data_IF_411542895808
#
_entry.id   IF_411542895808
#
_cell.length_a   1.000
_cell.length_b   1.000
_cell.length_c   1.000
_cell.angle_alpha   90.00
_cell.angle_beta   90.00
_cell.angle_gamma   90.00
#
_symmetry.space_group_name_H-M   'P 1'
#
loop_
_entity.id
_entity.type
_entity.pdbx_description
1 polymer ?
#
# COMPACT_ATOMS: atom_id res chain seq x y z
N UNK A 1 -5.64 16.16 2.92
CA UNK A 1 -4.13 15.92 3.58
C UNK A 1 -3.31 15.81 2.41
N UNK A 2 -2.05 16.31 2.37
CA UNK A 2 -1.21 16.18 1.23
C UNK A 2 -0.27 14.75 1.24
N UNK A 3 -0.32 14.30 0.35
CA UNK A 3 0.78 12.96 0.45
C UNK A 3 1.32 12.79 -1.53
N UNK A 4 1.78 11.66 -0.90
CA UNK A 4 2.96 11.49 -2.33
C UNK A 4 2.88 9.81 -1.92
N UNK A 5 2.54 9.76 -3.42
CA UNK A 5 2.24 8.29 -3.27
C UNK A 5 3.32 7.42 -4.50
N UNK A 6 4.20 7.15 -3.77
CA UNK A 6 5.73 6.26 -4.73
C UNK A 6 4.70 4.60 -4.93
N UNK A 7 4.77 4.39 -5.73
CA UNK A 7 4.04 3.06 -6.28
C UNK A 7 5.26 2.14 -6.86
N UNK A 8 5.19 0.56 -6.87
CA UNK A 8 5.55 -0.01 -7.70
C UNK A 8 7.32 -0.08 -7.77
N UNK A 9 7.74 -0.02 -6.57
CA UNK A 9 9.20 -0.13 -6.63
C UNK A 9 9.28 -1.78 -6.71
N UNK A 10 10.11 -2.11 -7.55
CA UNK A 10 10.77 -3.44 -8.07
C UNK A 10 12.04 -3.52 -8.23
N UNK A 11 12.59 -4.72 -6.75
CA UNK A 11 13.66 -5.01 -7.10
C UNK A 11 13.80 -6.09 -8.45
N UNK A 12 15.11 -6.03 -9.20
CA UNK A 12 14.89 -6.98 -10.19
C UNK A 12 14.67 -8.01 -9.77
N UNK A 13 14.64 -8.96 -10.23
CA UNK A 13 14.00 -10.86 -10.47
C UNK A 13 13.39 -10.86 -9.04
N UNK A 14 12.28 -9.85 -8.44
CA UNK A 14 12.26 -9.91 -7.11
C UNK A 14 10.85 -10.21 -7.10
N UNK A 15 10.12 -11.28 -6.57
CA UNK A 15 8.58 -11.23 -6.40
C UNK A 15 7.87 -10.26 -5.40
N UNK A 16 8.76 -8.96 -5.11
CA UNK A 16 7.92 -8.18 -4.05
C UNK A 16 8.24 -7.03 -4.62
N UNK A 17 6.83 -6.16 -4.39
CA UNK A 17 6.97 -4.96 -4.84
C UNK A 17 6.45 -3.79 -3.30
N UNK A 18 6.99 -2.51 -3.29
CA UNK A 18 7.21 -1.67 -2.14
C UNK A 18 6.17 -0.45 -2.62
N UNK A 19 5.39 -0.16 -2.46
CA UNK A 19 4.93 1.21 -2.31
C UNK A 19 5.02 1.74 -1.04
N UNK A 20 4.58 3.06 -1.26
CA UNK A 20 4.66 4.39 -0.12
C UNK A 20 4.31 5.16 -0.26
N UNK A 21 3.17 5.37 0.83
CA UNK A 21 2.36 6.82 1.04
C UNK A 21 3.32 7.53 1.91
N UNK A 22 3.73 8.82 1.44
CA UNK A 22 4.39 9.81 2.39
C UNK A 22 2.85 10.65 2.92
N UNK A 23 3.23 10.93 4.00
CA UNK A 23 2.47 12.04 4.68
C UNK A 23 3.25 13.09 5.52
N UNK A 24 3.09 14.20 5.88
CA UNK A 24 3.76 15.23 6.30
C UNK A 24 4.70 15.27 7.33
N UNK A 25 3.85 13.99 8.20
CA UNK A 25 3.59 13.34 9.75
C UNK A 25 4.51 12.33 10.11
N UNK A 26 4.06 10.80 9.04
CA UNK A 26 4.69 9.63 8.95
C UNK A 26 4.45 9.40 7.74
N UNK A 27 4.88 8.12 7.38
CA UNK A 27 4.96 7.17 6.15
C UNK A 27 4.52 5.97 6.26
N UNK A 28 3.60 5.20 5.01
CA UNK A 28 3.33 3.68 5.29
C UNK A 28 4.52 2.87 4.50
N UNK A 29 4.83 2.30 4.53
CA UNK A 29 5.63 1.13 3.72
C UNK A 29 4.61 -0.09 3.48
N UNK A 30 4.21 -0.23 2.19
CA UNK A 30 3.76 -1.57 2.19
C UNK A 30 4.95 -2.43 1.26
N UNK A 31 4.23 -3.90 1.43
CA UNK A 31 4.96 -4.66 0.87
C UNK A 31 4.25 -5.62 0.42
N UNK A 32 4.17 -5.56 -0.90
CA UNK A 32 3.39 -6.88 -2.08
C UNK A 32 4.28 -7.81 -2.03
N UNK A 33 3.58 -9.00 -1.93
CA UNK A 33 4.20 -10.36 -1.95
C UNK A 33 3.12 -11.28 -3.66
N UNK A 34 4.28 -11.47 -4.24
CA UNK A 34 3.26 -11.96 -5.48
C UNK A 34 4.04 -13.49 -5.75
N UNK A 35 3.02 -14.48 -6.55
CA UNK A 35 3.52 -15.60 -6.53
C UNK A 35 3.14 -15.59 -8.34
N UNK A 36 3.96 -17.15 -8.92
CA UNK A 36 4.03 -16.76 -10.67
C UNK A 36 5.32 -15.83 -10.89
N UNK A 37 5.57 -15.83 -12.37
CA UNK A 37 6.33 -14.69 -12.87
C UNK A 37 6.29 -13.37 -13.13
N UNK A 38 6.84 -12.40 -12.52
CA UNK A 38 6.04 -11.27 -12.43
C UNK A 38 5.62 -10.95 -13.99
N UNK A 39 6.88 -11.13 -14.88
CA UNK A 39 6.67 -10.70 -16.10
C UNK A 39 5.50 -11.78 -17.12
N UNK A 40 4.76 -12.83 -16.42
CA UNK A 40 3.68 -13.38 -16.58
C UNK A 40 2.80 -14.04 -15.72
N UNK A 41 1.37 -13.24 -15.62
CA UNK A 41 0.54 -13.49 -14.76
C UNK A 41 0.96 -13.64 -13.15
N UNK A 42 1.77 -12.34 -12.75
CA UNK A 42 1.72 -12.62 -11.44
C UNK A 42 0.18 -12.74 -10.43
N UNK A 43 0.16 -13.01 -9.17
CA UNK A 43 -0.89 -13.24 -8.06
C UNK A 43 0.07 -12.50 -6.80
N UNK A 44 -1.05 -11.80 -6.83
CA UNK A 44 -1.05 -11.20 -5.43
C UNK A 44 -1.13 -11.90 -4.56
N UNK A 45 -0.20 -12.45 -3.54
CA UNK A 45 -0.09 -13.41 -2.09
C UNK A 45 -0.51 -13.11 -1.00
N UNK A 46 0.19 -11.76 -0.53
CA UNK A 46 0.72 -11.24 0.36
C UNK A 46 0.22 -10.43 0.95
N UNK A 47 0.20 -9.28 1.14
CA UNK A 47 0.48 -7.75 1.63
C UNK A 47 0.59 -7.17 3.20
N UNK A 48 1.66 -6.87 3.31
CA UNK A 48 1.93 -5.93 4.91
C UNK A 48 1.89 -4.60 4.59
N UNK A 49 2.19 -4.09 5.85
CA UNK A 49 2.48 -2.68 6.01
C UNK A 49 2.74 -2.07 7.86
N UNK A 50 3.82 -1.52 7.90
CA UNK A 50 4.45 -0.76 8.59
C UNK A 50 4.32 0.99 8.25
N UNK A 51 4.29 1.36 9.40
CA UNK A 51 4.02 2.53 9.58
C UNK A 51 5.76 3.11 9.98
N UNK A 52 5.77 4.35 9.63
CA UNK A 52 6.90 5.11 10.34
C UNK A 52 7.42 6.73 10.71
N UNK A 53 7.73 7.07 11.23
CA UNK A 53 7.90 8.79 11.57
C UNK A 53 8.42 9.22 10.18
N UNK A 54 8.08 10.18 10.54
CA UNK A 54 8.99 11.08 9.02
C UNK A 54 10.38 11.45 9.21
N UNK A 55 11.09 10.72 10.44
CA UNK A 55 12.40 11.12 10.42
C UNK A 55 12.76 8.98 10.65
N UNK A 56 12.03 8.25 9.92
CA UNK A 56 12.54 7.19 9.46
C UNK A 56 12.14 6.06 10.75
N UNK A 57 11.53 6.12 11.97
CA UNK A 57 11.42 5.62 12.93
C UNK A 57 10.37 4.31 12.39
N UNK A 58 10.62 3.55 13.67
CA UNK A 58 9.10 2.44 13.39
C UNK A 58 8.37 2.72 14.47
N UNK A 59 6.88 2.87 14.15
CA UNK A 59 6.08 3.12 15.15
C UNK A 59 5.33 1.53 15.33
N UNK A 60 5.17 1.10 16.43
CA UNK A 60 4.31 0.29 17.10
C UNK A 60 3.19 0.21 16.92
N UNK A 61 2.36 -0.82 16.90
CA UNK A 61 0.84 -1.32 16.40
C UNK A 61 0.60 -1.15 18.22
N UNK A 62 -0.70 -0.60 18.51
CA UNK A 62 -1.21 -1.17 19.64
C UNK A 62 -1.29 -2.31 20.62
N UNK A 63 -0.95 -3.38 19.60
CA UNK A 63 -0.54 -5.17 20.39
C UNK A 63 0.64 -4.44 20.31
N UNK A 64 1.82 -4.05 20.51
CA UNK A 64 3.23 -3.82 20.30
C UNK A 64 3.78 -4.97 18.79
N UNK A 65 3.31 -5.18 18.01
CA UNK A 65 3.65 -5.76 17.15
C UNK A 65 4.41 -4.26 15.75
N UNK A 66 4.83 -5.29 14.66
CA UNK A 66 5.49 -3.70 14.19
C UNK A 66 4.58 -4.25 12.33
N UNK A 67 3.93 -5.33 12.52
CA UNK A 67 3.49 -5.15 11.07
C UNK A 67 2.40 -5.71 11.07
N UNK A 68 1.72 -5.14 10.14
CA UNK A 68 -0.14 -5.11 9.92
C UNK A 68 -0.19 -6.25 8.38
N UNK A 69 -0.83 -7.33 9.02
CA UNK A 69 -0.84 -8.40 6.97
C UNK A 69 -2.59 -7.52 7.47
N UNK A 70 -2.33 -7.39 5.63
CA UNK A 70 -3.90 -7.05 5.11
C UNK A 70 -4.91 -8.31 4.86
N UNK A 71 -5.91 -8.86 5.31
CA UNK A 71 -6.02 -10.04 5.41
C UNK A 71 -7.41 -10.31 4.82
N UNK A 72 -8.17 -11.54 4.31
CA UNK A 72 -9.53 -11.64 4.37
C UNK A 72 -10.10 -10.25 3.07
N UNK A 73 -11.46 -9.98 3.44
CA UNK A 73 -11.76 -9.14 2.59
C UNK A 73 -11.11 -7.46 2.54
N UNK A 74 -10.28 -7.20 3.39
CA UNK A 74 -9.88 -6.22 3.41
C UNK A 74 -8.46 -6.53 2.68
N UNK A 75 -8.36 -7.96 2.47
CA UNK A 75 -7.22 -7.90 1.04
C UNK A 75 -7.71 -8.23 -0.33
N UNK A 76 -9.15 -8.25 -0.17
CA UNK A 76 -9.84 -8.43 -1.30
C UNK A 76 -10.36 -6.88 -1.78
N UNK A 77 -10.65 -5.55 -0.54
CA UNK A 77 -10.74 -4.51 -0.77
C UNK A 77 -9.60 -4.07 -1.57
N UNK A 78 -8.48 -4.22 -0.98
CA UNK A 78 -6.86 -3.94 -1.59
C UNK A 78 -6.62 -4.27 -2.97
N UNK A 79 -6.98 -5.63 -3.15
CA UNK A 79 -6.45 -5.72 -4.51
C UNK A 79 -7.61 -5.35 -5.75
N UNK A 80 -8.23 -4.95 -5.07
CA UNK A 80 -9.72 -4.01 -6.42
C UNK A 80 -9.42 -2.83 -6.51
N UNK A 81 -8.56 -1.71 -5.84
CA UNK A 81 -7.80 -1.03 -5.72
C UNK A 81 -6.73 -0.67 -6.63
N UNK A 82 -5.68 -1.71 -6.25
CA UNK A 82 -4.37 -1.74 -7.02
C UNK A 82 -4.56 -2.05 -8.33
N UNK A 83 -5.26 -2.61 -8.62
CA UNK A 83 -6.26 -3.36 -10.04
C UNK A 83 -6.34 -1.58 -11.03
N UNK A 84 -7.22 -0.81 -9.98
CA UNK A 84 -7.38 0.10 -10.44
C UNK A 84 -6.25 1.27 -11.10
N UNK A 85 -5.71 1.38 -9.96
CA UNK A 85 -4.42 2.21 -10.14
C UNK A 85 -3.44 1.50 -11.26
N UNK A 86 -3.33 0.24 -11.23
CA UNK A 86 -2.24 -0.03 -12.06
C UNK A 86 -3.01 -0.30 -13.48
N UNK A 87 -4.02 0.18 -13.15
CA UNK A 87 -5.13 -0.24 -15.14
C UNK A 87 -4.59 0.48 -15.92
N UNK A 88 -5.31 0.06 -16.99
CA UNK A 88 -4.84 1.02 -18.88
C UNK A 88 -5.43 2.11 -18.46
N UNK A 89 -6.89 2.30 -18.03
CA UNK A 89 -7.56 3.89 -18.19
C UNK A 89 -6.78 4.81 -17.11
N UNK A 90 -5.50 4.28 -15.98
CA UNK A 90 -4.95 5.14 -14.92
C UNK A 90 -3.88 5.48 -15.82
N UNK A 91 -3.97 4.51 -16.49
CA UNK A 91 -2.02 4.94 -17.02
C UNK A 91 -2.22 5.96 -17.71
N UNK A 92 -3.90 5.74 -19.10
CA UNK A 92 -3.55 6.79 -20.20
C UNK A 92 -4.48 7.73 -19.52
N UNK A 93 -4.50 8.04 -18.32
CA UNK A 93 -5.14 9.36 -18.05
C UNK A 93 -7.37 9.22 -18.58
N UNK A 94 -7.62 7.91 -19.05
CA UNK A 94 -8.84 7.85 -19.50
C UNK A 94 -9.88 8.16 -17.66
N UNK A 95 -9.68 8.47 -16.78
CA UNK A 95 -10.44 8.16 -15.47
C UNK A 95 -9.77 9.39 -14.39
N UNK A 96 -10.77 9.90 -13.84
CA UNK A 96 -9.98 10.42 -12.43
C UNK A 96 -9.09 9.67 -11.70
N UNK A 97 -7.59 10.19 -11.91
CA UNK A 97 -6.39 9.66 -10.86
C UNK A 97 -6.86 10.27 -9.72
N UNK A 98 -7.12 11.52 -8.95
CA UNK A 98 -6.73 11.47 -8.15
C UNK A 98 -8.33 11.60 -7.23
N UNK A 99 -9.11 10.92 -7.66
CA UNK A 99 -10.53 10.11 -7.00
C UNK A 99 -9.85 8.65 -6.81
N UNK A 100 -9.13 8.13 -8.05
CA UNK A 100 -8.77 6.21 -7.85
C UNK A 100 -7.61 6.40 -6.30
N UNK A 101 -6.72 7.45 -6.71
CA UNK A 101 -5.46 7.73 -5.58
C UNK A 101 -6.14 7.38 -4.26
N UNK A 102 -7.64 8.61 -4.10
CA UNK A 102 -7.63 9.31 -3.18
C UNK A 102 -7.84 7.31 -2.12
N UNK A 103 -9.01 7.03 -2.99
CA UNK A 103 -9.83 5.98 -2.09
C UNK A 103 -8.75 4.77 -1.89
N UNK A 104 -7.64 4.46 -2.58
CA UNK A 104 -6.70 3.67 -1.82
C UNK A 104 -5.99 4.00 -1.02
N UNK A 105 -5.99 5.63 -0.74
CA UNK A 105 -5.01 6.30 0.40
C UNK A 105 -5.71 6.10 1.85
N UNK A 106 -7.40 6.84 0.64
CA UNK A 106 -8.09 6.24 2.42
C UNK A 106 -8.76 4.86 2.86
N UNK A 107 -8.38 3.89 1.73
CA UNK A 107 -8.61 2.72 2.70
C UNK A 107 -7.38 2.22 3.72
N UNK A 108 -6.24 2.48 2.68
CA UNK A 108 -4.76 2.19 3.61
C UNK A 108 -4.82 3.09 5.09
N UNK A 109 -4.96 4.43 5.14
CA UNK A 109 -5.28 5.02 6.44
C UNK A 109 -6.13 4.49 7.47
N UNK A 110 -7.45 4.09 6.78
CA UNK A 110 -8.51 3.50 7.73
C UNK A 110 -7.74 1.83 8.55
N UNK A 111 -6.05 0.86 7.57
CA UNK A 111 -6.10 0.62 8.34
C UNK A 111 -5.06 0.95 9.28
N UNK A 112 -4.43 1.96 9.20
CA UNK A 112 -3.48 2.36 10.35
C UNK A 112 -4.08 3.03 11.02
N UNK A 113 -5.41 4.19 11.01
CA UNK A 113 -6.42 4.71 12.29
C UNK A 113 -6.40 3.17 13.44
N UNK A 114 -6.64 2.13 12.62
CA UNK A 114 -7.65 0.87 13.11
C UNK A 114 -6.11 0.43 14.18
N UNK A 115 -4.90 0.23 13.61
CA UNK A 115 -3.94 -0.60 14.16
C UNK A 115 -2.97 0.26 14.78
N UNK A 116 -2.59 1.19 14.87
CA UNK A 116 -1.36 2.40 15.35
C UNK A 116 -2.06 2.96 16.45
N UNK A 117 -1.44 3.47 17.21
CA UNK A 117 -1.93 5.13 18.12
C UNK A 117 -1.14 6.18 17.67
N UNK A 118 -1.44 6.88 16.83
CA UNK A 118 -1.19 8.07 15.69
C UNK A 118 -1.84 9.03 16.91
N UNK A 119 -0.77 9.01 18.22
CA UNK A 119 -0.94 10.24 19.17
C UNK A 119 0.15 10.79 19.53
#
# INVERSE_FOLDING_TARGET
MDYTLELSFQEPDSHLVFNNILFDSFKVNIVEKYTGKMSHNPRLCEVIFRVRTSDDEIIHKKDGNIITRIKEDQFNAYQKLTKAISSYEYKNKLVDRNIIEQDYVHFILSLVITNYNLS
#
